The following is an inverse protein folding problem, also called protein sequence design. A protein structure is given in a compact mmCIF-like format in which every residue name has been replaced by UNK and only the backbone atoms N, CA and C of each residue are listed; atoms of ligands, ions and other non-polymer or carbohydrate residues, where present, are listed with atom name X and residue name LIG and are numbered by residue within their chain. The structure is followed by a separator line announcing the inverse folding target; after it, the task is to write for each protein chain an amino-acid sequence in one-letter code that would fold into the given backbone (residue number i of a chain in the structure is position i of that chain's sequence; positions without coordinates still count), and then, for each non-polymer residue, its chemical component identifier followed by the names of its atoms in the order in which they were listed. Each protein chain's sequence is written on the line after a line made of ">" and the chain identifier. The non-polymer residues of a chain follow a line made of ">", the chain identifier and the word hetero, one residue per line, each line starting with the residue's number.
data_IF_706408181977
#
_entry.id   IF_706408181977
#
_cell.length_a   1.000
_cell.length_b   1.000
_cell.length_c   1.000
_cell.angle_alpha   90.00
_cell.angle_beta   90.00
_cell.angle_gamma   90.00
#
_symmetry.space_group_name_H-M   'P 1'
#
loop_
_entity.id
_entity.type
_entity.pdbx_description
1 polymer ?
#
# COMPACT_ATOMS: atom_id res chain seq x y z
N UNK A 1 -43.61 7.96 6.89
CA UNK A 1 -43.07 6.82 7.93
C UNK A 1 -42.07 6.16 7.06
N UNK A 2 -40.43 6.93 7.31
CA UNK A 2 -39.59 6.61 6.76
C UNK A 2 -38.74 5.12 7.14
N UNK A 3 -38.13 4.41 6.25
CA UNK A 3 -37.77 3.16 6.33
C UNK A 3 -36.60 3.55 7.35
N UNK A 4 -35.90 2.50 8.32
CA UNK A 4 -34.89 2.78 9.18
C UNK A 4 -33.70 2.37 8.16
N UNK A 5 -33.35 2.31 6.63
CA UNK A 5 -32.43 2.74 6.22
C UNK A 5 -32.18 3.70 5.65
N UNK A 6 -33.61 4.78 5.65
CA UNK A 6 -33.12 6.05 5.17
C UNK A 6 -32.92 6.78 6.95
N UNK A 7 -32.97 6.41 7.40
CA UNK A 7 -32.42 6.95 9.07
C UNK A 7 -31.34 7.06 9.04
N UNK A 8 -30.82 5.90 8.64
CA UNK A 8 -29.24 6.01 8.25
C UNK A 8 -28.98 6.23 7.23
N UNK A 9 -29.32 6.92 6.78
CA UNK A 9 -28.46 7.34 5.46
C UNK A 9 -28.51 6.72 4.48
N UNK A 10 -29.11 5.56 4.21
CA UNK A 10 -29.28 4.94 2.60
C UNK A 10 -30.03 5.83 1.76
N UNK A 11 -30.15 5.56 0.46
CA UNK A 11 -30.47 6.05 -0.72
C UNK A 11 -31.51 4.55 -1.30
N UNK A 12 -32.61 4.89 -1.62
CA UNK A 12 -33.21 4.13 -2.38
C UNK A 12 -33.07 4.30 -4.05
N UNK A 13 -33.12 3.59 -4.61
CA UNK A 13 -32.95 4.07 -6.23
C UNK A 13 -34.02 2.42 -6.66
N UNK A 14 -35.11 3.47 -7.49
CA UNK A 14 -36.11 2.44 -8.31
C UNK A 14 -36.10 1.99 -9.54
N UNK A 15 -35.77 0.71 -9.45
CA UNK A 15 -35.49 -0.31 -10.47
C UNK A 15 -36.98 -1.42 -10.56
N UNK A 16 -38.08 -0.58 -11.66
CA UNK A 16 -38.96 -1.14 -12.36
C UNK A 16 -39.82 -0.70 -11.43
N UNK A 17 -41.23 -1.54 -10.70
CA UNK A 17 -41.72 -1.50 -9.58
C UNK A 17 -41.36 -1.79 -7.74
N UNK A 18 -39.69 -1.89 -7.93
CA UNK A 18 -39.51 -1.89 -6.70
C UNK A 18 -38.22 -0.76 -6.24
N UNK A 19 -38.04 -0.64 -4.68
CA UNK A 19 -37.29 0.03 -4.47
C UNK A 19 -36.30 -0.80 -3.85
N UNK A 20 -35.03 -0.84 -4.89
CA UNK A 20 -33.72 -1.46 -4.06
C UNK A 20 -32.87 -0.38 -3.26
N UNK A 21 -32.04 -0.81 -2.05
CA UNK A 21 -31.06 0.01 -1.31
C UNK A 21 -29.78 0.22 -2.65
N UNK A 22 -29.67 1.51 -2.27
CA UNK A 22 -28.05 1.51 -3.19
C UNK A 22 -27.42 0.67 -2.22
N UNK A 23 -26.34 -0.52 -2.29
CA UNK A 23 -25.03 -0.48 -1.89
C UNK A 23 -24.18 0.49 -2.65
N UNK A 24 -23.84 1.28 -1.58
CA UNK A 24 -22.50 1.80 -1.96
C UNK A 24 -21.51 1.40 -1.08
N UNK A 25 -21.09 0.28 -2.17
CA UNK A 25 -19.74 -0.07 -1.43
C UNK A 25 -18.57 1.32 -1.02
N UNK A 26 -18.30 1.72 0.07
CA UNK A 26 -16.98 2.27 0.84
C UNK A 26 -16.26 2.36 -0.34
N UNK A 27 -16.21 2.78 -1.56
CA UNK A 27 -14.52 2.94 -1.70
C UNK A 27 -13.30 3.16 -0.51
N UNK A 28 -12.99 2.38 -0.36
CA UNK A 28 -12.10 2.30 0.41
C UNK A 28 -10.64 2.99 -1.04
N UNK A 29 -10.20 4.59 -0.28
CA UNK A 29 -9.31 4.83 -1.39
C UNK A 29 -8.18 3.79 -1.97
N UNK A 30 -8.40 3.20 -2.92
CA UNK A 30 -7.50 2.44 -3.82
C UNK A 30 -6.04 3.48 -4.04
N UNK A 31 -5.50 3.39 -2.71
CA UNK A 31 -4.28 4.03 -2.97
C UNK A 31 -3.50 2.84 -3.39
N UNK A 32 -2.49 3.60 -4.49
CA UNK A 32 -1.24 2.66 -4.87
C UNK A 32 -0.68 2.59 -4.12
N UNK A 33 -0.74 0.82 -3.75
CA UNK A 33 0.20 -0.06 -3.02
C UNK A 33 1.92 -0.45 -3.65
N UNK A 34 2.82 0.63 -3.20
CA UNK A 34 3.73 0.39 -3.71
C UNK A 34 4.29 -0.95 -3.78
N UNK A 35 5.95 -1.03 -4.62
CA UNK A 35 6.04 -2.45 -4.81
C UNK A 35 6.34 -3.42 -3.47
N UNK A 36 6.49 -2.80 -2.08
CA UNK A 36 6.95 -3.64 -0.93
C UNK A 36 5.64 -3.98 -0.27
N UNK A 37 4.23 -2.94 -0.59
CA UNK A 37 3.45 -3.23 -0.30
C UNK A 37 2.05 -4.62 -0.55
N UNK A 38 2.80 -5.02 -2.31
CA UNK A 38 2.11 -5.29 -2.97
C UNK A 38 2.83 -7.01 -2.77
N UNK A 39 4.01 -6.96 -2.73
CA UNK A 39 5.07 -8.39 -1.92
C UNK A 39 4.63 -8.46 -0.85
N UNK A 40 4.08 -7.89 -0.10
CA UNK A 40 3.48 -8.29 1.49
C UNK A 40 1.76 -8.59 1.35
N UNK A 41 1.27 -8.24 0.53
CA UNK A 41 0.16 -8.75 0.37
C UNK A 41 -0.11 -9.80 -0.36
N UNK A 42 0.89 -10.57 -1.27
CA UNK A 42 1.23 -11.95 -2.14
C UNK A 42 1.57 -12.59 -0.24
N UNK A 43 2.63 -12.82 0.25
CA UNK A 43 3.26 -13.26 1.54
C UNK A 43 1.73 -13.43 2.53
N UNK A 44 0.99 -12.53 2.48
CA UNK A 44 -0.46 -12.10 3.17
C UNK A 44 -1.49 -13.67 2.65
N UNK A 45 -1.17 -13.55 1.58
CA UNK A 45 -2.82 -14.26 0.86
C UNK A 45 -1.51 -15.95 0.89
N UNK A 46 -0.53 -16.16 0.94
CA UNK A 46 0.25 -17.56 0.41
C UNK A 46 0.29 -17.94 1.80
N UNK A 47 0.48 -17.16 2.54
CA UNK A 47 1.05 -17.72 3.78
C UNK A 47 0.40 -17.61 5.44
N UNK A 48 -0.26 -16.49 4.96
CA UNK A 48 -1.42 -16.08 6.40
C UNK A 48 -2.45 -15.80 6.42
N UNK A 49 -2.73 -16.21 5.73
CA UNK A 49 -4.69 -15.94 5.32
C UNK A 49 -5.63 -15.85 6.62
N UNK A 50 -5.42 -16.25 7.86
CA UNK A 50 -6.23 -15.77 8.97
C UNK A 50 -5.72 -14.15 9.31
N UNK A 51 -4.73 -13.42 9.01
CA UNK A 51 -4.41 -12.26 9.12
C UNK A 51 -4.73 -11.28 7.73
N UNK A 52 -4.58 -11.91 6.74
CA UNK A 52 -5.48 -11.26 6.05
C UNK A 52 -6.71 -11.29 5.70
N UNK A 53 -7.48 -12.51 6.12
CA UNK A 53 -9.16 -12.17 6.59
C UNK A 53 -9.38 -11.36 7.43
N UNK A 54 -8.53 -10.99 8.66
CA UNK A 54 -8.88 -10.42 9.52
C UNK A 54 -8.96 -8.94 9.30
N UNK A 55 -7.67 -8.15 8.61
CA UNK A 55 -7.09 -7.11 7.85
C UNK A 55 -8.50 -6.52 7.00
N UNK A 56 -8.63 -7.42 6.33
CA UNK A 56 -9.59 -7.36 5.26
C UNK A 56 -11.28 -7.49 6.01
N UNK A 57 -12.15 -7.83 6.81
CA UNK A 57 -13.02 -7.88 7.32
C UNK A 57 -12.97 -6.59 8.67
N UNK A 58 -11.96 -6.10 9.03
CA UNK A 58 -11.65 -4.73 9.52
C UNK A 58 -11.42 -3.56 8.55
N UNK A 59 -11.43 -3.90 7.45
CA UNK A 59 -10.80 -2.91 6.74
C UNK A 59 -9.74 -1.80 7.11
N UNK A 60 -9.03 -2.58 7.25
CA UNK A 60 -7.63 -1.71 8.06
C UNK A 60 -6.34 -2.22 6.70
N UNK A 61 -6.67 -3.61 5.99
CA UNK A 61 -5.72 -3.67 4.93
C UNK A 61 -4.66 -2.57 4.07
N UNK A 62 -5.84 -1.45 3.63
CA UNK A 62 -4.74 -0.74 2.96
C UNK A 62 -3.63 0.73 3.70
N UNK A 63 -4.32 0.34 4.64
CA UNK A 63 -3.68 1.54 5.95
C UNK A 63 -2.46 0.59 6.27
N UNK A 64 -2.70 -0.57 6.63
CA UNK A 64 -1.58 -1.42 6.81
C UNK A 64 -0.71 -1.57 5.89
N UNK A 65 -0.76 -2.01 4.64
CA UNK A 65 0.00 -2.21 3.59
C UNK A 65 0.69 -0.62 3.19
N UNK A 66 0.07 0.35 3.21
CA UNK A 66 1.00 2.25 3.16
C UNK A 66 1.60 2.02 3.82
N UNK A 67 1.79 1.54 5.56
CA UNK A 67 2.65 1.56 6.02
C UNK A 67 3.66 0.85 6.00
N UNK A 68 3.77 -0.33 5.85
CA UNK A 68 4.46 -1.32 5.57
C UNK A 68 5.63 -0.87 4.56
N UNK A 69 5.01 -0.24 3.27
CA UNK A 69 5.64 0.62 1.94
C UNK A 69 6.47 1.49 2.08
N UNK A 70 5.77 2.42 3.43
CA UNK A 70 6.56 3.85 4.02
C UNK A 70 7.78 3.22 4.69
N UNK A 71 7.58 2.15 5.35
CA UNK A 71 9.08 1.47 6.50
C UNK A 71 9.98 1.08 5.84
N UNK A 72 9.60 0.40 4.51
CA UNK A 72 10.46 -0.34 3.14
C UNK A 72 11.82 0.75 2.62
N UNK A 73 10.52 1.71 2.45
CA UNK A 73 11.16 2.61 1.80
C UNK A 73 11.98 3.89 2.20
N UNK A 74 11.55 3.96 3.48
CA UNK A 74 12.60 4.56 4.66
C UNK A 74 14.24 4.02 4.84
N UNK A 75 13.96 2.53 5.17
CA UNK A 75 15.11 2.20 5.45
C UNK A 75 15.76 1.57 4.75
N UNK A 76 15.16 1.51 3.63
CA UNK A 76 15.87 1.55 1.55
C UNK A 76 16.71 2.99 1.57
N UNK A 77 16.42 3.80 1.85
CA UNK A 77 16.48 5.09 1.67
C UNK A 77 17.93 5.38 3.04
N UNK A 78 17.81 4.78 3.84
CA UNK A 78 19.12 5.21 5.16
C UNK A 78 20.06 4.30 4.73
N UNK A 79 19.98 2.83 4.02
CA UNK A 79 21.00 2.05 3.52
C UNK A 79 21.67 2.72 2.49
N UNK A 80 21.01 3.01 1.57
CA UNK A 80 21.52 4.16 0.31
C UNK A 80 22.34 4.70 0.83
N UNK A 81 22.04 5.85 2.17
CA UNK A 81 22.57 6.52 2.34
C UNK A 81 24.03 6.01 3.06
N UNK A 82 24.05 5.48 3.89
CA UNK A 82 25.13 4.87 4.33
C UNK A 82 26.49 3.88 3.88
N UNK A 83 25.43 3.57 2.65
CA UNK A 83 26.50 3.16 1.99
C UNK A 83 27.52 4.25 0.58
N UNK A 84 26.34 5.31 0.61
CA UNK A 84 27.70 6.47 -0.45
C UNK A 84 28.28 6.93 0.92
N UNK A 85 28.25 6.94 2.01
CA UNK A 85 29.49 7.25 2.98
C UNK A 85 30.41 6.52 2.98
N UNK A 86 30.35 4.98 2.42
CA UNK A 86 31.42 4.12 2.54
C UNK A 86 31.92 4.22 1.40
N UNK A 87 31.50 4.62 -0.02
CA UNK A 87 32.24 4.44 -1.06
C UNK A 87 32.94 5.47 -1.24
N UNK A 88 35.14 5.11 -1.03
CA UNK A 88 35.48 6.21 -1.28
C UNK A 88 35.12 6.71 -2.43
N UNK A 89 35.01 8.25 -2.48
CA UNK A 89 34.69 9.33 -3.57
C UNK A 89 36.03 9.24 -4.29
N UNK A 90 36.26 8.89 -5.33
CA UNK A 90 38.06 9.43 -6.76
C UNK A 90 38.38 8.69 -6.19
N UNK A 91 38.76 7.06 -6.69
CA UNK A 91 40.25 6.77 -7.03
C UNK A 91 40.55 7.42 -8.03
N UNK A 92 41.48 8.54 -7.87
CA UNK A 92 42.33 9.18 -9.61
C UNK A 92 43.34 8.01 -9.62
N UNK A 93 42.50 7.64 -11.35
CA UNK A 93 43.14 6.98 -12.07
C UNK A 93 44.97 7.44 -11.68
N UNK A 94 45.92 6.67 -10.93
CA UNK A 94 47.17 7.57 -11.16
C UNK A 94 47.35 6.66 -12.60
N UNK A 95 47.59 7.78 -13.91
CA UNK A 95 48.01 7.57 -15.00
C UNK A 95 49.71 7.71 -14.69
N UNK A 96 50.04 6.58 -14.57
CA UNK A 96 51.55 6.03 -14.66
C UNK A 96 52.18 6.74 -15.86
N UNK A 97 52.71 7.89 -15.63
CA UNK A 97 53.67 8.50 -17.15
C UNK A 97 54.63 7.15 -17.32
N UNK A 98 54.48 6.88 -18.70
CA UNK A 98 55.60 6.56 -19.44
C UNK A 98 56.32 7.82 -20.04
N UNK A 99 57.49 7.52 -19.39
CA UNK A 99 58.99 8.28 -20.09
C UNK A 99 59.95 8.08 -20.04
N UNK A 100 61.07 7.71 -21.41
CA UNK A 100 60.73 8.52 -22.94
C UNK A 100 60.88 6.80 -23.27
#
# INVERSE_FOLDING_TARGET
>A
MKSLFEELGGKYERQGDYLMPCLTVFAEEEQPIGTWGQWRLDYLKQYRRVTYTNLLTSGKLNAYLADIDRQAQERFEQLIEGMKQRTPKGRKCLRMGTTP
#
